data_IF_213172234461
#
_entry.id   IF_213172234461
#
_cell.length_a   1.000
_cell.length_b   1.000
_cell.length_c   1.000
_cell.angle_alpha   90.00
_cell.angle_beta   90.00
_cell.angle_gamma   90.00
#
_symmetry.space_group_name_H-M   'P 1'
#
loop_
_entity.id
_entity.type
_entity.pdbx_description
1 polymer ?
#
# COMPACT_ATOMS: atom_id res chain seq x y z
N UNK A 1 -15.80 2.67 -9.03
CA UNK A 1 -16.65 3.29 -8.27
C UNK A 1 -15.68 4.20 -7.44
N UNK A 2 -14.54 4.16 -6.93
CA UNK A 2 -13.35 4.93 -6.38
C UNK A 2 -12.67 6.14 -7.72
N UNK A 3 -12.57 5.90 -8.43
CA UNK A 3 -12.10 6.51 -9.56
C UNK A 3 -13.40 7.86 -10.15
N UNK A 4 -14.80 7.60 -10.02
CA UNK A 4 -15.92 8.37 -10.04
C UNK A 4 -15.50 9.05 -8.94
N UNK A 5 -16.20 8.95 -7.59
CA UNK A 5 -15.63 9.49 -6.22
C UNK A 5 -14.45 10.68 -6.38
N UNK A 6 -13.52 10.37 -7.01
CA UNK A 6 -12.19 11.16 -7.20
C UNK A 6 -12.69 12.05 -7.68
N UNK A 7 -13.04 11.93 -8.83
CA UNK A 7 -13.20 13.22 -9.75
C UNK A 7 -14.30 13.73 -9.32
N UNK A 8 -15.80 13.23 -8.69
CA UNK A 8 -16.16 14.33 -8.18
C UNK A 8 -15.90 15.51 -7.24
N UNK A 9 -14.49 14.67 -6.31
CA UNK A 9 -13.96 15.56 -5.15
C UNK A 9 -13.15 16.39 -6.14
N UNK A 10 -12.03 16.27 -7.26
CA UNK A 10 -11.43 17.18 -7.02
C UNK A 10 -12.35 18.41 -8.33
N UNK A 11 -13.52 18.34 -8.68
CA UNK A 11 -13.84 18.90 -9.55
C UNK A 11 -14.96 20.25 -8.48
N UNK A 12 -14.98 19.49 -7.19
CA UNK A 12 -15.61 20.05 -5.82
C UNK A 12 -14.57 21.30 -5.18
N UNK A 13 -13.21 20.48 -5.32
CA UNK A 13 -12.17 20.83 -4.25
C UNK A 13 -10.50 20.79 -4.92
N UNK A 14 -10.46 22.18 -5.02
CA UNK A 14 -9.15 22.66 -5.67
C UNK A 14 -8.21 22.24 -4.70
N UNK A 15 -7.23 20.98 -5.06
CA UNK A 15 -6.33 20.36 -4.32
C UNK A 15 -5.34 21.34 -3.69
N UNK A 16 -5.10 22.14 -2.73
CA UNK A 16 -4.71 23.50 -1.87
C UNK A 16 -3.27 22.79 -1.44
N UNK A 17 -2.41 23.08 -1.53
CA UNK A 17 -0.80 22.94 -1.44
C UNK A 17 -1.13 23.16 0.18
N UNK A 18 -0.92 22.30 1.24
CA UNK A 18 -0.92 22.88 2.86
C UNK A 18 0.20 23.27 3.10
N UNK A 19 1.25 23.37 2.71
CA UNK A 19 2.63 23.81 2.59
C UNK A 19 3.14 23.94 1.31
N UNK A 20 4.17 24.71 1.13
CA UNK A 20 4.86 25.19 -0.18
C UNK A 20 6.71 24.25 0.32
N UNK A 21 6.49 23.92 1.72
CA UNK A 21 8.09 23.45 2.08
C UNK A 21 7.50 21.76 1.79
N UNK A 22 8.31 21.40 1.00
CA UNK A 22 8.28 19.79 0.45
C UNK A 22 8.74 19.14 1.88
N UNK A 23 9.97 19.46 2.47
CA UNK A 23 10.31 18.32 3.59
C UNK A 23 9.10 18.51 4.52
N UNK A 24 8.56 19.47 5.13
CA UNK A 24 7.37 19.98 5.87
C UNK A 24 5.69 18.86 5.28
N UNK A 25 5.58 19.49 3.87
CA UNK A 25 4.67 18.44 3.44
C UNK A 25 5.03 16.74 3.53
N UNK A 26 6.13 16.26 3.19
CA UNK A 26 6.40 14.87 3.33
C UNK A 26 6.40 14.15 4.46
N UNK A 27 6.80 14.88 5.79
CA UNK A 27 6.68 14.66 6.93
C UNK A 27 5.00 14.53 7.51
N UNK A 28 4.65 15.65 7.49
CA UNK A 28 3.36 15.62 8.00
C UNK A 28 2.11 14.82 7.17
N UNK A 29 2.62 14.48 5.24
CA UNK A 29 1.55 13.73 4.47
C UNK A 29 1.95 12.01 4.92
N UNK A 30 3.20 12.06 4.80
CA UNK A 30 3.96 10.88 5.26
C UNK A 30 3.17 9.99 7.09
N UNK A 31 3.22 10.90 8.12
CA UNK A 31 2.67 10.65 9.33
C UNK A 31 1.22 10.92 9.10
N UNK A 32 0.37 10.89 8.27
CA UNK A 32 -0.95 11.12 8.25
C UNK A 32 -0.81 9.96 7.60
N UNK A 33 -0.60 9.31 6.10
CA UNK A 33 -1.07 8.41 5.91
C UNK A 33 -0.47 6.90 6.70
N UNK A 34 0.57 7.05 7.64
CA UNK A 34 1.00 5.96 8.34
C UNK A 34 -0.12 5.61 9.04
N UNK A 35 -1.03 6.71 9.91
CA UNK A 35 -1.54 6.85 11.16
C UNK A 35 -2.91 6.12 10.48
N UNK A 36 -3.35 6.83 9.22
CA UNK A 36 -4.82 6.17 8.39
C UNK A 36 -4.23 5.06 8.17
N UNK A 37 -3.26 4.48 7.51
CA UNK A 37 -2.83 2.99 7.19
C UNK A 37 -2.73 1.78 8.26
N UNK A 38 -2.55 2.22 9.65
CA UNK A 38 -2.46 1.37 10.87
C UNK A 38 -4.05 1.20 11.43
N UNK A 39 -4.49 2.53 11.49
CA UNK A 39 -6.29 2.67 11.85
C UNK A 39 -7.13 1.12 11.07
N UNK A 40 -6.27 1.19 9.48
CA UNK A 40 -6.79 0.80 8.59
C UNK A 40 -6.47 -1.17 8.75
N UNK A 41 -5.59 -1.29 9.30
CA UNK A 41 -4.80 -2.63 9.44
C UNK A 41 -5.21 -3.25 10.77
N UNK A 42 -5.70 -2.32 11.64
CA UNK A 42 -6.48 -2.49 13.11
C UNK A 42 -7.77 -2.74 12.78
N UNK A 43 -8.47 -2.85 12.03
CA UNK A 43 -10.08 -3.14 11.18
C UNK A 43 -9.77 -3.91 10.60
N UNK A 44 -9.22 -4.98 10.31
CA UNK A 44 -8.87 -6.51 9.64
C UNK A 44 -9.05 -5.34 7.98
N UNK A 45 -8.90 -4.98 7.52
CA UNK A 45 -9.11 -4.16 6.57
C UNK A 45 -7.86 -4.17 5.59
N UNK A 46 -7.86 -4.23 4.00
CA UNK A 46 -6.98 -4.54 3.21
C UNK A 46 -7.30 -3.38 2.14
N UNK A 47 -5.85 -2.94 1.66
CA UNK A 47 -5.85 -2.04 0.49
C UNK A 47 -6.21 -2.52 -0.86
N UNK A 48 -6.36 -3.88 -0.75
CA UNK A 48 -6.70 -4.70 -1.91
C UNK A 48 -5.78 -5.18 -2.81
N UNK A 49 -4.11 -5.34 -2.52
CA UNK A 49 -2.83 -5.65 -3.40
C UNK A 49 -2.55 -6.88 -2.52
N UNK A 50 -1.21 -6.62 -2.42
CA UNK A 50 -0.28 -7.73 -1.67
C UNK A 50 -0.67 -7.86 -0.20
N UNK A 51 -1.31 -6.99 0.50
CA UNK A 51 -2.03 -7.23 1.62
C UNK A 51 -3.03 -8.03 1.73
N UNK A 52 -3.88 -8.42 0.26
CA UNK A 52 -4.76 -9.36 0.29
C UNK A 52 -3.96 -10.64 1.07
N UNK A 53 -3.00 -10.84 -0.08
CA UNK A 53 -2.00 -12.68 -0.31
C UNK A 53 -1.57 -12.33 1.22
N UNK A 54 -1.18 -11.49 1.50
CA UNK A 54 -0.12 -11.45 3.50
C UNK A 54 -1.26 -11.89 3.99
N UNK A 55 -2.43 -11.27 4.01
CA UNK A 55 -3.76 -11.65 5.41
C UNK A 55 -4.35 -12.86 4.65
N UNK A 56 -4.71 -13.87 3.64
CA UNK A 56 -4.98 -15.17 3.57
C UNK A 56 -3.68 -15.82 3.56
N UNK A 57 -2.28 -15.59 3.55
CA UNK A 57 -1.16 -16.52 4.37
C UNK A 57 -1.20 -16.58 5.80
N UNK A 58 -1.73 -15.23 6.36
CA UNK A 58 -2.11 -15.28 7.86
C UNK A 58 -2.87 -15.84 8.08
N UNK A 59 -4.27 -16.41 7.67
CA UNK A 59 -5.44 -16.89 8.60
C UNK A 59 -5.25 -17.97 8.07
N UNK A 60 -4.50 -18.71 6.46
CA UNK A 60 -4.05 -20.40 6.48
C UNK A 60 -2.86 -21.07 7.45
N UNK A 61 -1.72 -20.24 7.24
CA UNK A 61 -0.71 -20.38 8.22
C UNK A 61 -0.42 -20.07 9.54
N UNK A 62 -1.12 -18.99 10.02
CA UNK A 62 -0.88 -18.58 11.30
C UNK A 62 0.29 -17.38 11.62
N UNK A 63 0.72 -17.62 10.48
CA UNK A 63 2.16 -16.59 10.02
C UNK A 63 1.77 -15.07 10.57
N UNK A 64 1.78 -14.75 11.27
CA UNK A 64 2.52 -13.02 11.33
C UNK A 64 1.81 -12.10 10.36
N UNK A 65 0.85 -11.02 10.15
CA UNK A 65 0.30 -10.48 9.34
C UNK A 65 1.89 -9.79 7.92
N UNK A 66 2.88 -9.05 8.96
CA UNK A 66 4.00 -8.47 8.50
C UNK A 66 4.38 -9.61 7.94
N UNK A 67 4.67 -11.08 8.42
CA UNK A 67 5.89 -12.25 8.03
C UNK A 67 5.00 -12.44 6.72
N UNK A 68 3.55 -12.74 7.02
CA UNK A 68 2.88 -13.15 5.60
C UNK A 68 3.27 -12.40 4.43
N UNK A 69 3.46 -10.83 4.18
CA UNK A 69 3.57 -9.77 3.30
C UNK A 69 4.81 -9.98 2.82
N UNK A 70 5.91 -10.16 3.83
CA UNK A 70 7.20 -9.90 3.78
C UNK A 70 7.30 -11.16 2.46
N UNK A 71 6.99 -12.75 3.10
CA UNK A 71 6.84 -13.92 2.18
C UNK A 71 6.49 -13.69 0.93
N UNK A 72 4.77 -12.94 0.69
CA UNK A 72 4.25 -12.74 -0.80
C UNK A 72 5.40 -11.99 -1.18
N UNK A 73 6.30 -10.77 -0.74
CA UNK A 73 7.23 -9.73 -1.39
C UNK A 73 7.88 -10.65 -2.41
N UNK A 74 8.69 -11.38 -1.26
CA UNK A 74 10.13 -12.44 -1.58
C UNK A 74 9.71 -13.70 -2.63
N UNK A 75 8.10 -14.17 -2.91
CA UNK A 75 8.29 -14.59 -3.78
C UNK A 75 8.08 -14.14 -5.11
N UNK A 76 7.26 -12.86 -4.92
CA UNK A 76 7.07 -12.49 -5.99
C UNK A 76 8.82 -11.61 -6.83
N UNK A 77 9.29 -11.03 -5.83
CA UNK A 77 11.01 -11.20 -6.26
C UNK A 77 11.23 -11.83 -6.42
N UNK A 78 11.44 -13.91 -6.27
CA UNK A 78 12.01 -14.19 -6.88
C UNK A 78 11.77 -14.83 -8.40
N UNK A 79 10.31 -14.79 -8.30
CA UNK A 79 9.41 -14.68 -9.64
C UNK A 79 10.26 -13.59 -10.75
N UNK A 80 10.20 -12.35 -10.26
CA UNK A 80 10.58 -11.17 -10.99
C UNK A 80 11.96 -11.40 -11.63
N UNK A 81 12.75 -12.00 -11.03
CA UNK A 81 14.53 -12.20 -10.96
C UNK A 81 14.04 -13.11 -12.15
N UNK A 82 13.63 -14.29 -11.65
CA UNK A 82 13.16 -15.58 -12.88
C UNK A 82 13.14 -15.05 -14.21
N UNK A 83 11.90 -14.47 -14.15
CA UNK A 83 11.47 -13.70 -15.07
C UNK A 83 11.96 -12.43 -15.94
N UNK A 84 12.17 -11.43 -15.51
CA UNK A 84 13.23 -10.37 -16.17
C UNK A 84 14.83 -10.94 -16.30
N UNK A 85 15.39 -11.63 -14.79
CA UNK A 85 16.53 -12.08 -14.90
C UNK A 85 16.97 -12.77 -15.91
N UNK A 86 16.12 -13.42 -16.66
CA UNK A 86 16.29 -14.36 -18.29
C UNK A 86 16.07 -13.50 -19.63
N UNK A 87 15.48 -11.74 -19.04
CA UNK A 87 15.47 -11.04 -20.12
C UNK A 87 16.27 -10.28 -20.26
N UNK A 88 17.62 -10.31 -19.01
CA UNK A 88 19.11 -9.53 -19.26
C UNK A 88 20.23 -10.37 -19.54
N UNK A 89 19.92 -11.59 -20.39
CA UNK A 89 20.58 -12.18 -20.57
C UNK A 89 21.45 -12.10 -22.07
#
# INVERSE_FOLDING_TARGET
SLSIALSILEKNYKPVALTDDLMLASIFGSALLAFGSVIMLTQDATTGGTSITAKLLNKYANIDFGKGLLISDSIVIILAMYTFGIELG
#
